data_IF_540627539358
#
_entry.id   IF_540627539358
#
_cell.length_a   1.000
_cell.length_b   1.000
_cell.length_c   1.000
_cell.angle_alpha   90.00
_cell.angle_beta   90.00
_cell.angle_gamma   90.00
#
_symmetry.space_group_name_H-M   'P 1'
#
loop_
_entity.id
_entity.type
_entity.pdbx_description
1 polymer ?
#
# COMPACT_ATOMS: atom_id res chain seq x y z
N UNK A 1 -30.04 54.17 -18.37
CA UNK A 1 -30.41 53.40 -19.75
C UNK A 1 -30.08 51.65 -18.89
N UNK A 2 -31.12 50.92 -18.81
CA UNK A 2 -30.62 49.53 -18.32
C UNK A 2 -30.35 48.85 -18.69
N UNK A 3 -29.14 47.73 -18.35
CA UNK A 3 -28.89 46.33 -18.63
C UNK A 3 -29.96 45.65 -19.63
N UNK A 4 -29.58 44.87 -20.59
CA UNK A 4 -30.22 43.40 -21.11
C UNK A 4 -29.28 42.28 -20.76
N UNK A 5 -30.53 41.59 -20.65
CA UNK A 5 -29.84 40.18 -19.64
C UNK A 5 -29.31 39.46 -20.66
N UNK A 6 -28.13 39.19 -20.23
CA UNK A 6 -27.37 37.92 -20.83
C UNK A 6 -27.85 36.86 -21.57
N UNK A 7 -27.81 35.84 -22.49
CA UNK A 7 -28.88 35.01 -22.56
C UNK A 7 -28.56 33.45 -21.43
N UNK A 8 -29.54 33.07 -21.32
CA UNK A 8 -28.78 31.53 -20.50
C UNK A 8 -28.16 30.78 -21.38
N UNK A 9 -26.76 30.19 -20.69
CA UNK A 9 -26.05 29.04 -21.26
C UNK A 9 -27.01 27.68 -21.16
N UNK A 10 -27.54 27.03 -22.18
CA UNK A 10 -28.19 25.86 -21.92
C UNK A 10 -27.20 24.72 -22.01
N UNK A 11 -27.20 23.53 -20.61
CA UNK A 11 -26.10 22.54 -21.01
C UNK A 11 -26.51 21.75 -21.76
N UNK A 12 -25.73 21.97 -23.22
CA UNK A 12 -25.80 20.65 -24.03
C UNK A 12 -24.14 20.91 -25.03
N UNK A 13 -23.32 20.26 -24.75
CA UNK A 13 -21.83 20.31 -25.54
C UNK A 13 -21.28 19.54 -24.00
N UNK A 14 -21.55 18.43 -24.03
CA UNK A 14 -20.90 17.16 -23.89
C UNK A 14 -20.32 16.37 -24.97
N UNK A 15 -19.31 16.88 -25.50
CA UNK A 15 -18.79 15.88 -26.84
C UNK A 15 -18.58 14.88 -25.82
N UNK A 16 -18.66 13.69 -26.26
CA UNK A 16 -18.49 12.23 -26.06
C UNK A 16 -16.99 11.74 -26.27
N UNK A 17 -16.03 12.47 -26.68
CA UNK A 17 -14.81 12.33 -27.15
C UNK A 17 -14.06 12.91 -26.68
N UNK A 18 -12.89 12.46 -26.41
CA UNK A 18 -11.76 12.55 -25.30
C UNK A 18 -11.75 12.80 -23.90
N UNK A 19 -12.64 12.28 -22.77
CA UNK A 19 -12.44 12.30 -21.53
C UNK A 19 -10.99 11.02 -21.95
N UNK A 20 -10.11 11.47 -22.09
CA UNK A 20 -8.67 10.71 -22.32
C UNK A 20 -8.05 9.93 -21.08
N UNK A 21 -8.81 8.57 -21.53
CA UNK A 21 -8.53 7.75 -20.36
C UNK A 21 -6.96 7.60 -20.18
N UNK A 22 -5.90 8.60 -19.57
CA UNK A 22 -5.00 8.47 -19.12
C UNK A 22 -4.79 6.51 -18.73
N UNK A 23 -3.65 6.00 -19.31
CA UNK A 23 -3.06 5.08 -18.89
C UNK A 23 -3.58 5.12 -17.28
N UNK A 24 -3.37 4.24 -16.85
CA UNK A 24 -3.59 3.71 -15.71
C UNK A 24 -1.32 4.11 -15.10
N UNK A 25 -1.66 4.96 -14.21
CA UNK A 25 0.11 4.76 -14.04
C UNK A 25 0.59 3.76 -14.11
N UNK A 26 2.02 3.62 -14.47
CA UNK A 26 3.04 2.46 -14.32
C UNK A 26 3.16 2.25 -13.12
N UNK A 27 2.86 1.36 -12.48
CA UNK A 27 3.62 0.88 -10.79
C UNK A 27 4.62 1.07 -10.75
N UNK A 28 4.94 1.74 -9.20
CA UNK A 28 6.41 2.39 -8.83
C UNK A 28 7.32 1.18 -9.13
N UNK A 29 8.49 1.53 -9.94
CA UNK A 29 9.53 0.57 -9.89
C UNK A 29 10.23 0.19 -8.44
N UNK A 30 9.96 -0.99 -7.62
CA UNK A 30 10.16 -1.66 -6.20
C UNK A 30 11.73 -1.21 -6.04
N UNK A 31 11.66 -1.02 -5.09
CA UNK A 31 13.00 -0.63 -4.61
C UNK A 31 13.80 -1.59 -4.03
N UNK A 32 15.06 -1.92 -4.23
CA UNK A 32 15.70 -3.19 -3.35
C UNK A 32 17.01 -2.88 -2.88
N UNK A 33 17.42 -1.52 -2.60
CA UNK A 33 18.31 -0.78 -1.59
C UNK A 33 17.99 -0.78 -0.59
N UNK A 34 17.95 -1.49 0.84
CA UNK A 34 17.63 -1.38 2.49
C UNK A 34 17.78 0.02 2.89
N UNK A 35 19.16 0.64 2.11
CA UNK A 35 19.10 2.03 2.90
C UNK A 35 18.34 2.97 2.19
N UNK A 36 17.62 2.85 1.15
CA UNK A 36 16.22 3.67 0.70
C UNK A 36 14.68 3.65 1.24
N UNK A 37 15.16 2.44 2.55
CA UNK A 37 13.84 1.54 3.06
C UNK A 37 13.87 2.34 4.77
N UNK A 38 12.58 3.17 4.94
CA UNK A 38 11.68 2.98 6.20
C UNK A 38 12.11 2.45 7.33
N UNK A 39 12.78 2.08 8.54
CA UNK A 39 13.25 1.86 9.31
C UNK A 39 12.18 0.61 9.62
N UNK A 40 10.61 0.46 10.15
CA UNK A 40 10.03 -0.53 9.98
C UNK A 40 9.60 -1.88 8.41
N UNK A 41 9.88 -0.81 7.16
CA UNK A 41 9.70 -1.44 6.41
C UNK A 41 11.17 -2.23 6.27
N UNK A 42 12.39 -2.08 5.95
CA UNK A 42 13.73 -2.61 6.25
C UNK A 42 13.75 -3.49 7.49
N UNK A 43 13.51 -3.25 8.71
CA UNK A 43 13.23 -3.95 9.82
C UNK A 43 12.61 -5.86 8.99
N UNK A 44 11.57 -5.42 8.70
CA UNK A 44 10.18 -6.50 7.50
C UNK A 44 11.64 -7.27 7.01
N UNK A 45 10.94 -6.36 5.76
CA UNK A 45 12.44 -6.80 4.71
C UNK A 45 12.98 -7.77 5.09
N UNK A 46 14.41 -7.28 5.85
CA UNK A 46 15.06 -8.14 6.34
C UNK A 46 14.81 -9.25 7.07
N UNK A 47 13.61 -9.52 7.80
CA UNK A 47 13.02 -10.79 8.39
C UNK A 47 12.61 -11.49 7.04
N UNK A 48 11.46 -11.13 6.04
CA UNK A 48 10.86 -11.59 5.30
C UNK A 48 12.03 -12.18 3.94
N UNK A 49 12.90 -11.56 3.93
CA UNK A 49 14.40 -11.70 3.05
C UNK A 49 15.07 -12.66 3.81
N UNK A 50 15.80 -13.29 4.77
CA UNK A 50 16.46 -14.29 5.61
C UNK A 50 15.43 -15.79 5.35
N UNK A 51 13.94 -15.26 5.17
CA UNK A 51 12.93 -16.10 5.49
C UNK A 51 12.50 -17.05 3.75
N UNK A 52 12.31 -16.10 3.00
CA UNK A 52 12.04 -16.28 1.85
C UNK A 52 12.74 -15.68 0.39
N UNK A 53 14.09 -16.39 0.34
CA UNK A 53 15.15 -15.78 -0.21
C UNK A 53 14.82 -15.75 -1.33
N UNK A 54 14.27 -16.60 -2.58
CA UNK A 54 13.41 -16.93 -3.14
C UNK A 54 12.89 -16.21 -4.17
N UNK A 55 12.02 -15.70 -3.40
CA UNK A 55 10.42 -15.10 -3.43
C UNK A 55 10.73 -13.71 -3.20
N UNK A 56 11.87 -12.70 -3.02
CA UNK A 56 11.70 -11.35 -2.27
C UNK A 56 11.60 -10.83 -3.76
N UNK A 57 10.98 -9.99 -4.30
CA UNK A 57 11.47 -9.06 -5.52
C UNK A 57 11.69 -7.70 -5.48
N UNK A 58 11.29 -7.04 -4.08
CA UNK A 58 11.37 -5.48 -4.00
C UNK A 58 10.27 -4.97 -2.99
N UNK A 59 10.92 -3.70 -2.58
CA UNK A 59 9.45 -2.95 -2.19
C UNK A 59 9.21 -1.34 -3.08
N UNK A 60 7.44 -1.63 -3.19
CA UNK A 60 6.91 -0.36 -3.29
C UNK A 60 6.36 0.58 -2.48
N UNK A 61 7.24 1.55 -2.16
CA UNK A 61 7.04 2.87 -1.90
C UNK A 61 6.37 3.63 -2.38
N UNK A 62 5.29 3.95 -1.42
CA UNK A 62 4.11 5.27 -1.73
C UNK A 62 2.86 5.19 -1.86
N UNK A 63 1.99 6.40 -2.15
CA UNK A 63 0.70 5.64 -2.67
C UNK A 63 0.10 5.05 -3.20
N UNK A 64 0.14 3.20 -3.03
CA UNK A 64 -0.98 1.89 -3.40
C UNK A 64 -2.22 2.48 -3.22
N UNK A 65 -2.52 2.15 -4.60
CA UNK A 65 -4.59 2.56 -4.74
C UNK A 65 -5.04 2.05 -3.35
N UNK A 66 -5.30 2.43 -2.59
CA UNK A 66 -5.96 2.11 -1.08
C UNK A 66 -7.19 1.57 -1.21
N UNK A 67 -7.11 0.39 -0.54
CA UNK A 67 -8.70 0.21 -0.29
C UNK A 67 -9.40 1.24 0.36
N UNK A 68 -10.21 2.40 -0.05
CA UNK A 68 -11.22 3.36 -0.05
C UNK A 68 -10.88 3.56 1.30
N UNK A 69 -10.34 5.16 1.45
CA UNK A 69 -10.73 6.39 2.33
C UNK A 69 -9.93 7.61 2.71
N UNK A 70 -8.54 7.01 3.25
CA UNK A 70 -7.39 7.82 3.50
C UNK A 70 -6.61 8.23 2.66
N UNK A 71 -5.59 9.38 2.71
CA UNK A 71 -4.74 9.34 2.33
C UNK A 71 -3.41 8.83 3.09
N UNK A 72 -3.17 7.53 2.98
CA UNK A 72 -2.35 6.69 3.91
C UNK A 72 -0.97 6.59 2.75
N UNK A 73 0.19 6.22 3.90
CA UNK A 73 1.65 6.60 2.78
C UNK A 73 1.62 4.85 2.80
N UNK A 74 2.26 4.34 2.27
CA UNK A 74 2.02 2.80 2.40
C UNK A 74 3.47 2.47 1.54
N UNK A 75 3.85 1.05 2.24
CA UNK A 75 5.06 0.42 1.77
C UNK A 75 4.31 -1.08 1.25
N UNK A 76 5.04 -1.21 0.21
CA UNK A 76 4.74 -2.82 0.32
C UNK A 76 5.78 -3.56 -0.16
N UNK A 77 5.79 -4.76 0.52
CA UNK A 77 7.11 -5.57 0.33
C UNK A 77 6.56 -6.78 -0.49
N UNK A 78 7.39 -6.80 -1.68
CA UNK A 78 7.15 -7.84 -2.84
C UNK A 78 7.64 -9.37 -3.13
N UNK A 79 6.54 -10.56 -2.59
CA UNK A 79 7.39 -11.41 -2.58
C UNK A 79 6.87 -12.43 -3.76
N UNK A 80 6.59 -11.54 -4.83
CA UNK A 80 6.05 -12.48 -5.91
C UNK A 80 4.79 -12.61 -6.40
N UNK A 81 4.07 -12.98 -7.42
CA UNK A 81 2.73 -13.41 -7.64
C UNK A 81 1.44 -12.32 -6.94
N UNK A 82 1.93 -11.46 -6.65
CA UNK A 82 1.18 -10.35 -5.89
C UNK A 82 1.03 -10.67 -4.41
N UNK A 83 1.25 -11.70 -4.09
CA UNK A 83 1.66 -11.82 -2.24
C UNK A 83 2.81 -10.90 -1.73
N UNK A 84 2.23 -10.44 -0.38
CA UNK A 84 3.54 -9.52 0.47
C UNK A 84 3.00 -8.91 1.38
N UNK A 85 3.38 -7.91 1.88
CA UNK A 85 3.16 -7.28 2.86
C UNK A 85 3.05 -5.94 3.21
N UNK A 86 2.50 -5.17 3.52
CA UNK A 86 2.17 -3.71 3.49
C UNK A 86 2.05 -3.58 4.53
N UNK A 87 2.87 -2.52 4.58
CA UNK A 87 2.48 -1.05 5.85
C UNK A 87 1.98 0.64 5.72
N UNK A 88 1.09 0.39 6.61
CA UNK A 88 0.41 1.47 6.32
C UNK A 88 1.27 2.44 7.23
N UNK A 89 1.13 4.20 7.10
CA UNK A 89 2.02 4.79 8.13
C UNK A 89 1.08 5.96 8.32
N UNK A 90 1.20 6.42 9.58
CA UNK A 90 0.88 7.55 9.69
C UNK A 90 0.88 8.72 8.50
N UNK A 91 0.02 9.77 8.15
CA UNK A 91 0.72 10.74 7.17
C UNK A 91 1.07 11.77 7.36
N UNK A 92 0.63 11.89 8.83
CA UNK A 92 1.56 13.14 9.81
C UNK A 92 2.61 13.41 10.40
N UNK A 93 3.20 11.73 10.79
CA UNK A 93 3.68 11.02 11.29
C UNK A 93 4.77 9.53 10.20
N UNK A 94 5.33 10.11 9.41
CA UNK A 94 5.98 9.19 8.76
C UNK A 94 6.63 7.83 8.91
N UNK A 95 7.31 8.01 10.17
CA UNK A 95 8.05 7.15 11.02
C UNK A 95 7.37 5.93 11.90
N UNK A 96 5.98 6.37 12.14
CA UNK A 96 4.54 6.04 12.42
C UNK A 96 4.31 5.02 11.50
N UNK A 97 3.99 3.98 11.95
CA UNK A 97 3.22 2.64 11.58
C UNK A 97 1.71 2.33 11.96
N UNK A 98 0.62 2.44 11.69
CA UNK A 98 -0.90 1.96 11.76
C UNK A 98 -1.13 0.93 11.87
N UNK A 99 -0.77 0.23 10.60
CA UNK A 99 -1.24 -1.23 10.64
C UNK A 99 0.00 -1.97 9.17
N UNK A 100 -0.33 -3.30 9.64
CA UNK A 100 0.79 -4.25 9.09
C UNK A 100 -0.31 -4.94 8.59
N UNK A 101 -0.48 -5.72 7.47
CA UNK A 101 -1.25 -6.95 6.58
C UNK A 101 -0.28 -7.43 5.68
N UNK A 102 -0.59 -8.71 5.79
CA UNK A 102 -0.35 -9.61 4.43
C UNK A 102 -1.01 -10.46 3.40
N UNK A 103 -0.81 -10.24 2.28
CA UNK A 103 -2.08 -11.17 1.43
C UNK A 103 -1.58 -10.71 0.03
N UNK A 104 -2.42 -11.69 -0.88
CA UNK A 104 -2.30 -10.68 -2.20
C UNK A 104 -3.22 -9.55 -2.10
N UNK A 105 -1.63 -8.51 -2.88
CA UNK A 105 -2.42 -7.72 -3.76
C UNK A 105 -3.32 -6.85 -4.93
N UNK A 106 -3.54 -8.01 -5.48
CA UNK A 106 -4.40 -8.00 -6.27
C UNK A 106 -5.81 -9.11 -6.81
N UNK A 107 -6.20 -9.71 -5.89
CA UNK A 107 -6.84 -11.09 -6.02
C UNK A 107 -6.92 -11.35 -4.48
N UNK A 108 -8.49 -11.70 -4.33
CA UNK A 108 -9.32 -12.10 -2.87
C UNK A 108 -8.07 -13.15 -2.00
N UNK A 109 -8.70 -13.42 -0.73
CA UNK A 109 -8.09 -14.14 0.56
C UNK A 109 -8.59 -13.10 1.49
N UNK A 110 -8.44 -13.82 2.79
CA UNK A 110 -8.72 -12.78 3.76
C UNK A 110 -7.11 -12.30 4.43
N UNK A 111 -6.43 -11.22 4.59
CA UNK A 111 -5.32 -10.87 4.56
C UNK A 111 -5.18 -11.09 6.16
N UNK A 112 -3.76 -11.12 6.58
CA UNK A 112 -3.52 -11.74 7.92
C UNK A 112 -3.43 -10.09 8.45
N UNK A 113 -4.06 -9.31 9.59
CA UNK A 113 -4.01 -7.90 10.12
C UNK A 113 -3.43 -7.87 11.17
N UNK A 114 -2.33 -6.77 11.88
CA UNK A 114 -1.85 -6.58 13.01
C UNK A 114 -1.99 -4.84 12.94
N UNK A 115 -3.22 -4.73 13.27
CA UNK A 115 -3.20 -3.46 13.84
C UNK A 115 -2.41 -2.60 14.69
N UNK A 116 -1.65 -0.94 14.67
CA UNK A 116 -0.72 -0.45 15.35
C UNK A 116 -1.60 1.11 15.38
N UNK A 117 -2.45 1.58 15.21
CA UNK A 117 -3.15 2.55 15.23
C UNK A 117 -3.33 2.77 17.03
N UNK A 118 -3.38 2.06 17.77
CA UNK A 118 -3.48 2.28 18.99
C UNK A 118 -2.20 2.35 19.98
N UNK A 119 -2.32 3.74 21.01
CA UNK A 119 -1.00 4.14 22.00
C UNK A 119 -0.66 3.04 22.11
N UNK A 120 -0.35 1.76 22.95
CA UNK A 120 0.23 0.73 22.95
C UNK A 120 1.14 -0.15 22.09
N UNK A 121 0.76 0.53 20.77
CA UNK A 121 1.50 -0.28 19.64
C UNK A 121 2.37 0.72 19.06
N UNK A 122 2.22 1.97 19.78
CA UNK A 122 2.87 3.46 19.08
C UNK A 122 4.66 3.36 19.15
N UNK A 123 4.60 3.19 17.31
CA UNK A 123 6.63 3.10 17.25
C UNK A 123 7.02 1.89 17.64
N UNK A 124 6.19 0.76 18.07
CA UNK A 124 6.31 -0.58 18.16
C UNK A 124 6.36 -1.13 16.34
N UNK A 125 7.36 -2.60 16.58
CA UNK A 125 6.64 -3.47 15.26
C UNK A 125 6.25 -4.34 16.32
N UNK A 126 6.23 -5.78 14.55
CA UNK A 126 5.30 -6.71 15.13
C UNK A 126 6.32 -7.54 16.52
N UNK A 127 5.54 -8.16 17.51
CA UNK A 127 6.19 -8.86 18.36
C UNK A 127 6.83 -10.33 17.80
N UNK A 128 7.29 -11.15 18.51
CA UNK A 128 7.94 -12.61 17.68
C UNK A 128 6.92 -13.21 17.07
N UNK A 129 5.71 -13.63 18.29
CA UNK A 129 4.38 -13.94 18.20
C UNK A 129 3.79 -13.84 16.72
N UNK A 130 3.68 -12.58 16.73
CA UNK A 130 3.04 -11.83 15.59
C UNK A 130 4.07 -11.69 14.61
N UNK A 131 5.22 -11.52 14.17
CA UNK A 131 6.19 -12.03 13.19
C UNK A 131 6.21 -13.43 12.97
N UNK A 132 5.90 -14.51 13.87
CA UNK A 132 5.38 -15.89 14.05
C UNK A 132 4.27 -16.01 13.08
N UNK A 133 3.42 -15.66 13.26
CA UNK A 133 1.95 -15.64 12.82
C UNK A 133 1.84 -15.54 11.01
N UNK A 134 2.49 -14.22 10.83
CA UNK A 134 3.20 -13.46 9.93
C UNK A 134 3.90 -14.47 8.52
N UNK A 135 4.79 -15.27 9.32
CA UNK A 135 5.54 -15.93 8.22
C UNK A 135 4.82 -17.26 8.10
N UNK A 136 4.37 -17.58 9.41
CA UNK A 136 3.39 -18.84 8.95
C UNK A 136 2.05 -18.67 7.75
N UNK A 137 1.76 -17.89 7.77
CA UNK A 137 -0.13 -17.37 7.04
C UNK A 137 1.19 -17.19 5.67
N UNK A 138 2.40 -16.31 5.18
CA UNK A 138 3.07 -16.12 4.33
C UNK A 138 4.03 -17.39 3.54
N UNK A 139 3.71 -18.73 4.77
CA UNK A 139 4.38 -19.70 3.57
C UNK A 139 3.09 -20.63 3.56
N UNK A 140 2.33 -20.50 4.19
CA UNK A 140 1.07 -21.50 3.42
C UNK A 140 0.45 -20.95 2.13
N UNK A 141 0.52 -19.52 2.11
CA UNK A 141 -0.22 -19.02 0.80
C UNK A 141 0.84 -19.05 -0.75
N UNK A 142 2.07 -19.73 0.01
CA UNK A 142 3.23 -19.61 -0.84
C UNK A 142 3.11 -21.28 -0.88
N UNK A 143 2.34 -21.95 -0.76
CA UNK A 143 2.69 -23.78 -1.08
C UNK A 143 0.81 -23.97 -1.27
N UNK A 144 -0.44 -23.25 -1.24
CA UNK A 144 -1.23 -23.70 -0.92
C UNK A 144 -1.61 -23.82 -2.88
#
# INVERSE_FOLDING_TARGET
MAKKPAPAIEPEDWSDEEAGFLPPPEPPTPVRDPKDLRPHTRQLTDILRAKFPKRWVGVEIGTLPLRCEDDLFSDFINLGDGLGVRLDYDPNEPDRVLWISAGNRDFGGEPVDFPRDNDACRGLMLTDEETTELLDYLEEEMTG
#
